data_IF_576111405412
#
_entry.id   IF_576111405412
#
_cell.length_a   1.000
_cell.length_b   1.000
_cell.length_c   1.000
_cell.angle_alpha   90.00
_cell.angle_beta   90.00
_cell.angle_gamma   90.00
#
_symmetry.space_group_name_H-M   'P 1'
#
loop_
_entity.id
_entity.type
_entity.pdbx_description
1 polymer ?
#
# COMPACT_ATOMS: atom_id res chain seq x y z
N UNK A 1 -42.66 26.58 12.96
CA UNK A 1 -41.25 26.47 12.13
C UNK A 1 -40.68 24.66 12.98
N UNK A 2 -41.49 24.10 13.35
CA UNK A 2 -41.70 22.65 13.77
C UNK A 2 -42.15 21.42 12.52
N UNK A 3 -42.39 22.36 11.36
CA UNK A 3 -43.61 21.12 10.56
C UNK A 3 -41.94 20.54 9.62
N UNK A 4 -40.77 20.88 9.69
CA UNK A 4 -39.75 20.34 8.87
C UNK A 4 -39.05 19.21 9.43
N UNK A 5 -39.50 18.49 10.56
CA UNK A 5 -39.17 17.53 11.12
C UNK A 5 -40.19 16.44 10.79
N UNK A 6 -41.10 16.62 10.06
CA UNK A 6 -42.35 15.32 10.38
C UNK A 6 -41.60 14.25 9.35
N UNK A 7 -40.93 13.18 9.93
CA UNK A 7 -40.39 11.95 9.81
C UNK A 7 -41.33 11.00 9.56
N UNK A 8 -41.43 10.25 7.90
CA UNK A 8 -42.68 9.36 7.33
C UNK A 8 -42.23 8.03 8.44
N UNK A 9 -43.12 6.98 8.46
CA UNK A 9 -43.33 6.03 9.26
C UNK A 9 -42.67 5.17 8.33
N UNK A 10 -42.59 5.06 7.22
CA UNK A 10 -41.93 4.21 6.35
C UNK A 10 -40.75 4.62 5.46
N UNK A 11 -39.85 3.54 5.49
CA UNK A 11 -38.57 4.13 4.51
C UNK A 11 -39.40 4.32 2.59
N UNK A 12 -39.24 6.06 2.46
CA UNK A 12 -39.09 6.49 1.45
C UNK A 12 -37.80 6.53 0.20
N UNK A 13 -37.97 6.22 -0.44
CA UNK A 13 -36.46 6.29 -2.16
C UNK A 13 -36.35 7.57 -1.81
N UNK A 14 -35.12 7.62 -2.18
CA UNK A 14 -34.35 8.97 -2.09
C UNK A 14 -34.60 9.32 -3.46
N UNK A 15 -34.42 10.82 -3.20
CA UNK A 15 -34.65 11.45 -5.04
C UNK A 15 -33.15 11.65 -5.11
N UNK A 16 -32.66 11.77 -6.76
CA UNK A 16 -31.37 12.12 -7.00
C UNK A 16 -30.56 13.02 -6.39
N UNK A 17 -31.39 14.36 -6.20
CA UNK A 17 -31.02 15.75 -6.13
C UNK A 17 -30.39 15.17 -4.57
N UNK A 18 -31.32 14.20 -3.17
CA UNK A 18 -30.86 14.50 -1.93
C UNK A 18 -29.57 13.01 -2.32
N UNK A 19 -29.42 12.39 -3.06
CA UNK A 19 -28.80 11.33 -3.05
C UNK A 19 -26.99 11.83 -3.66
N UNK A 20 -26.89 13.03 -4.07
CA UNK A 20 -25.74 14.08 -4.48
C UNK A 20 -24.91 14.53 -3.38
N UNK A 21 -26.41 15.46 -2.67
CA UNK A 21 -25.84 16.12 -1.76
C UNK A 21 -24.29 15.66 -0.61
N UNK A 22 -24.89 14.60 -0.10
CA UNK A 22 -22.76 14.50 0.58
C UNK A 22 -22.08 14.19 -0.40
N UNK A 23 -22.00 13.70 -1.69
CA UNK A 23 -21.12 13.56 -2.67
C UNK A 23 -20.76 14.60 -3.10
N UNK A 24 -21.46 15.93 -3.15
CA UNK A 24 -21.02 17.19 -3.50
C UNK A 24 -20.50 18.01 -2.18
N UNK A 25 -21.12 17.79 -1.06
CA UNK A 25 -20.25 18.02 0.50
C UNK A 25 -18.96 17.47 0.70
N UNK A 26 -18.79 16.43 0.01
CA UNK A 26 -17.48 15.34 0.21
C UNK A 26 -16.37 16.34 -0.28
N UNK A 27 -17.08 16.80 -1.94
CA UNK A 27 -15.87 16.51 -2.82
C UNK A 27 -15.12 17.96 -2.70
N UNK A 28 -16.11 19.00 -1.70
CA UNK A 28 -15.76 20.58 -1.23
C UNK A 28 -15.35 20.54 0.18
N UNK A 29 -15.62 20.00 0.94
CA UNK A 29 -14.77 19.60 2.06
C UNK A 29 -13.03 18.46 1.82
N UNK A 30 -13.13 17.73 1.01
CA UNK A 30 -11.96 17.64 0.60
C UNK A 30 -10.74 18.63 -0.16
N UNK A 31 -11.52 19.46 -0.71
CA UNK A 31 -10.97 20.10 -1.72
C UNK A 31 -10.43 21.66 -0.80
N UNK A 32 -11.58 21.72 0.48
CA UNK A 32 -11.03 22.95 1.15
C UNK A 32 -9.91 22.47 1.85
N UNK A 33 -10.14 21.21 2.69
CA UNK A 33 -9.38 20.34 3.61
C UNK A 33 -7.84 20.24 2.44
N UNK A 34 -7.61 20.22 1.55
CA UNK A 34 -6.59 20.07 0.58
C UNK A 34 -5.83 21.82 0.53
N UNK A 35 -6.83 22.49 0.17
CA UNK A 35 -6.59 24.59 0.22
C UNK A 35 -5.88 24.69 1.18
N UNK A 36 -6.21 24.20 2.81
CA UNK A 36 -6.32 24.47 3.89
C UNK A 36 -4.78 23.86 4.08
N UNK A 37 -4.83 22.67 4.35
CA UNK A 37 -3.64 21.73 4.98
C UNK A 37 -2.45 21.41 3.69
N UNK A 38 -3.06 21.45 2.91
CA UNK A 38 -2.03 20.66 1.91
C UNK A 38 -1.65 19.31 1.71
N UNK A 39 -0.77 18.83 1.64
CA UNK A 39 -0.62 17.27 1.93
C UNK A 39 -0.68 16.35 3.29
N UNK A 40 -0.77 17.39 4.16
CA UNK A 40 -0.74 17.17 6.10
C UNK A 40 -2.36 16.71 5.89
N UNK A 41 -3.46 16.86 4.55
CA UNK A 41 -4.78 16.94 4.66
C UNK A 41 -5.34 15.34 4.95
N UNK A 42 -4.12 14.65 4.29
CA UNK A 42 -3.89 13.12 4.49
C UNK A 42 -4.10 12.31 6.24
N UNK A 43 -3.29 13.35 7.20
CA UNK A 43 -2.92 12.99 8.08
C UNK A 43 -4.50 13.23 9.44
N UNK A 44 -5.38 13.36 8.76
CA UNK A 44 -6.75 13.97 9.51
C UNK A 44 -7.75 14.65 9.23
N UNK A 45 -7.65 15.54 8.50
CA UNK A 45 -8.46 16.78 7.91
C UNK A 45 -9.68 15.88 7.04
N UNK A 46 -8.96 15.36 6.12
CA UNK A 46 -9.71 14.14 4.89
C UNK A 46 -10.62 13.29 5.52
N UNK A 47 -10.20 12.94 7.16
CA UNK A 47 -11.01 12.45 7.58
C UNK A 47 -12.06 12.52 8.32
N UNK A 48 -12.08 13.69 8.35
CA UNK A 48 -12.87 14.48 9.22
C UNK A 48 -13.88 14.87 8.41
N UNK A 49 -13.55 15.81 6.78
CA UNK A 49 -14.64 15.37 5.36
C UNK A 49 -15.46 14.25 5.30
N UNK A 50 -14.59 13.33 5.17
CA UNK A 50 -15.22 11.91 4.84
C UNK A 50 -16.39 11.40 6.09
N UNK A 51 -16.30 11.08 7.20
CA UNK A 51 -16.92 11.56 8.86
C UNK A 51 -18.06 12.52 8.38
N UNK A 52 -17.95 13.82 7.91
CA UNK A 52 -19.35 14.99 8.42
C UNK A 52 -19.94 14.74 6.51
N UNK A 53 -19.18 14.25 5.97
CA UNK A 53 -20.24 14.02 4.73
C UNK A 53 -21.01 12.31 4.76
N UNK A 54 -20.25 11.28 5.68
CA UNK A 54 -21.52 10.47 5.74
C UNK A 54 -22.34 10.85 7.16
N UNK A 55 -22.68 11.76 8.15
CA UNK A 55 -23.15 12.06 8.84
C UNK A 55 -24.45 13.04 8.72
N UNK A 56 -23.67 13.84 6.92
CA UNK A 56 -24.85 14.18 6.44
C UNK A 56 -26.01 13.48 5.70
N UNK A 57 -25.33 12.48 4.92
CA UNK A 57 -25.96 10.62 4.18
C UNK A 57 -26.69 10.56 5.80
N UNK A 58 -26.64 10.48 6.84
CA UNK A 58 -27.37 9.64 7.62
C UNK A 58 -28.39 10.29 7.97
N UNK A 59 -28.33 11.74 8.05
CA UNK A 59 -29.42 12.81 8.58
C UNK A 59 -30.62 12.78 7.56
N UNK A 60 -29.87 12.91 6.42
CA UNK A 60 -31.15 12.28 5.17
C UNK A 60 -31.60 11.03 5.14
N UNK A 61 -31.27 10.07 5.36
CA UNK A 61 -31.82 8.82 5.61
C UNK A 61 -32.58 9.06 6.62
N UNK A 62 -32.12 9.74 7.73
CA UNK A 62 -33.14 9.29 8.79
C UNK A 62 -34.55 10.39 8.27
N UNK A 63 -34.17 11.59 7.95
CA UNK A 63 -35.43 12.15 7.92
C UNK A 63 -36.34 11.38 6.07
N UNK A 64 -35.77 10.69 5.66
CA UNK A 64 -36.49 9.65 5.06
C UNK A 64 -37.29 8.46 5.27
N UNK A 65 -37.26 8.19 6.67
CA UNK A 65 -38.39 7.80 7.77
C UNK A 65 -37.02 5.88 7.97
N UNK A 66 -35.87 6.24 7.55
CA UNK A 66 -34.38 4.82 7.93
C UNK A 66 -34.46 4.97 9.47
N UNK A 67 -34.44 4.12 9.95
CA UNK A 67 -33.73 3.89 11.50
C UNK A 67 -32.49 4.20 11.42
N UNK A 68 -31.94 4.85 12.56
CA UNK A 68 -30.67 5.35 13.22
C UNK A 68 -30.28 3.91 13.11
N UNK A 69 -30.66 2.75 13.70
CA UNK A 69 -30.60 1.12 14.09
C UNK A 69 -29.94 0.62 12.66
N UNK A 70 -30.82 0.62 11.35
CA UNK A 70 -30.90 0.26 9.97
C UNK A 70 -29.25 0.92 9.37
N UNK A 71 -29.43 2.24 9.58
CA UNK A 71 -28.14 2.99 8.96
C UNK A 71 -26.91 2.79 9.85
N UNK A 72 -26.96 2.80 10.72
CA UNK A 72 -25.84 2.03 11.64
C UNK A 72 -25.50 0.69 11.16
N UNK A 73 -26.46 -0.14 10.78
CA UNK A 73 -25.78 -1.56 10.38
C UNK A 73 -25.27 -1.51 9.18
N UNK A 74 -25.93 -0.64 7.89
CA UNK A 74 -25.37 -0.27 7.16
C UNK A 74 -24.03 0.37 6.95
N UNK A 75 -23.53 1.15 8.11
CA UNK A 75 -21.82 1.50 8.01
C UNK A 75 -21.29 0.16 8.67
N UNK A 76 -21.73 -0.39 9.60
CA UNK A 76 -21.01 -1.59 10.44
C UNK A 76 -21.17 -2.65 8.89
N UNK A 77 -22.04 -2.88 8.01
CA UNK A 77 -21.60 -3.71 7.03
C UNK A 77 -20.59 -3.81 5.78
N UNK A 78 -20.64 -1.95 5.40
CA UNK A 78 -19.58 -1.21 4.78
C UNK A 78 -18.30 -1.67 5.45
N UNK A 79 -18.01 -1.22 6.73
CA UNK A 79 -16.65 -1.36 7.36
C UNK A 79 -15.99 -2.83 7.26
N UNK A 80 -17.03 -4.12 7.29
CA UNK A 80 -16.83 -5.28 7.42
C UNK A 80 -16.56 -5.84 6.29
N UNK A 81 -16.58 -4.91 4.74
CA UNK A 81 -15.91 -5.40 3.64
C UNK A 81 -14.43 -4.78 3.32
N UNK A 82 -14.07 -4.23 4.28
CA UNK A 82 -12.59 -3.66 4.29
C UNK A 82 -11.90 -4.25 5.02
N UNK A 83 -12.39 -4.97 5.87
CA UNK A 83 -11.24 -5.68 7.45
C UNK A 83 -10.51 -5.89 6.55
N UNK A 84 -10.42 -7.09 5.24
CA UNK A 84 -9.44 -7.48 4.61
C UNK A 84 -8.05 -6.69 4.34
N UNK A 85 -8.42 -5.57 3.66
CA UNK A 85 -7.73 -4.32 3.04
C UNK A 85 -7.00 -4.06 4.67
N UNK A 86 -7.40 -3.55 5.43
CA UNK A 86 -7.22 -3.08 6.67
C UNK A 86 -5.77 -4.00 7.35
N UNK A 87 -6.27 -5.86 7.33
CA UNK A 87 -5.39 -6.64 7.69
C UNK A 87 -3.76 -6.63 6.79
N UNK A 88 -4.20 -6.40 5.80
CA UNK A 88 -3.13 -6.37 4.19
C UNK A 88 -2.17 -5.26 5.15
N UNK A 89 -2.88 -3.95 4.87
CA UNK A 89 -2.23 -2.67 5.51
C UNK A 89 -1.43 -2.76 6.57
N UNK A 90 -1.60 -3.67 7.30
CA UNK A 90 -0.59 -3.83 8.79
C UNK A 90 0.41 -4.57 8.20
N UNK A 91 0.30 -6.29 7.66
CA UNK A 91 1.09 -6.86 6.66
C UNK A 91 1.97 -6.45 6.17
N UNK A 92 1.49 -4.94 5.55
CA UNK A 92 2.68 -4.21 4.88
C UNK A 92 3.57 -3.50 5.75
N UNK A 93 2.89 -2.91 6.68
CA UNK A 93 3.47 -1.70 7.69
C UNK A 93 4.92 -2.70 8.50
N UNK A 94 4.94 -3.83 8.81
CA UNK A 94 5.21 -4.72 9.42
C UNK A 94 6.18 -5.48 7.94
N UNK A 95 5.68 -5.53 7.34
CA UNK A 95 7.02 -6.05 6.24
C UNK A 95 7.81 -5.13 5.78
N UNK A 96 7.62 -3.63 5.75
CA UNK A 96 8.85 -2.71 5.32
C UNK A 96 9.47 -2.38 6.70
N UNK A 97 8.98 -2.97 7.89
CA UNK A 97 10.28 -2.57 8.91
C UNK A 97 11.13 -3.92 8.96
N UNK A 98 10.34 -5.15 9.09
CA UNK A 98 11.56 -6.23 9.00
C UNK A 98 12.37 -5.81 7.95
N UNK A 99 12.08 -5.42 6.26
CA UNK A 99 12.85 -5.57 5.63
C UNK A 99 14.12 -4.36 5.54
N UNK A 100 13.21 -3.34 6.22
CA UNK A 100 14.24 -2.32 6.89
C UNK A 100 15.57 -2.64 7.66
N UNK A 101 15.24 -3.48 8.58
CA UNK A 101 15.98 -4.26 9.77
C UNK A 101 16.88 -5.52 9.06
N UNK A 102 16.46 -6.11 8.39
CA UNK A 102 17.22 -6.66 7.48
C UNK A 102 18.09 -7.06 6.35
N UNK A 103 18.09 -5.53 5.87
CA UNK A 103 18.76 -5.11 4.39
C UNK A 103 17.71 -5.36 3.80
N UNK A 104 16.70 -6.40 3.56
CA UNK A 104 16.31 -6.73 2.19
C UNK A 104 15.50 -5.30 1.10
N UNK A 105 15.23 -4.08 1.52
CA UNK A 105 14.88 -2.81 1.25
C UNK A 105 16.26 -2.30 0.70
N UNK A 106 17.35 -2.13 1.00
CA UNK A 106 18.69 -1.90 1.05
C UNK A 106 19.22 -2.41 0.07
N UNK A 107 19.19 -3.72 -0.43
CA UNK A 107 19.76 -4.36 -1.30
C UNK A 107 18.69 -4.71 -2.69
N UNK A 108 17.62 -4.63 -2.32
CA UNK A 108 16.55 -4.10 -3.69
C UNK A 108 17.08 -2.83 -4.06
N UNK A 109 17.12 -1.27 -3.19
CA UNK A 109 17.76 -0.38 -3.84
C UNK A 109 19.23 -0.45 -4.44
N UNK A 110 20.02 -1.00 -3.80
CA UNK A 110 21.46 -1.59 -4.28
C UNK A 110 21.48 -2.40 -5.55
N UNK A 111 20.77 -3.06 -5.92
CA UNK A 111 20.60 -3.58 -7.19
C UNK A 111 19.99 -3.27 -8.50
N UNK A 112 18.78 -2.19 -7.40
CA UNK A 112 18.27 -1.51 -8.75
C UNK A 112 18.58 -0.32 -9.34
N UNK A 113 19.33 0.21 -8.47
CA UNK A 113 20.57 1.31 -9.11
C UNK A 113 21.21 1.05 -9.97
N UNK A 114 21.63 -0.53 -9.95
CA UNK A 114 22.70 -0.56 -11.04
C UNK A 114 22.33 -1.53 -11.98
N UNK A 115 20.95 -2.25 -11.97
CA UNK A 115 20.66 -2.73 -13.15
C UNK A 115 19.28 -1.89 -13.68
N UNK A 116 18.51 -0.89 -13.53
CA UNK A 116 17.84 0.09 -13.87
C UNK A 116 18.41 1.07 -14.44
N UNK A 117 17.94 1.74 -15.67
CA UNK A 117 17.88 3.12 -16.15
C UNK A 117 17.41 3.96 -15.60
N UNK A 118 17.45 5.08 -15.21
CA UNK A 118 16.60 6.30 -14.80
C UNK A 118 15.66 6.67 -16.22
N UNK A 119 16.31 6.84 -17.21
CA UNK A 119 15.38 7.15 -18.36
C UNK A 119 13.82 6.64 -18.94
N UNK A 120 14.46 5.35 -18.28
CA UNK A 120 13.06 4.15 -19.01
C UNK A 120 12.57 3.43 -17.12
N UNK A 121 13.24 4.49 -16.21
CA UNK A 121 12.51 3.65 -15.01
C UNK A 121 10.93 3.05 -14.60
N UNK A 122 10.24 4.47 -14.89
CA UNK A 122 8.65 4.29 -14.77
C UNK A 122 7.99 3.42 -15.69
N UNK A 123 8.49 2.91 -16.60
CA UNK A 123 7.65 1.94 -17.83
C UNK A 123 8.18 1.12 -17.27
N UNK A 124 9.87 0.40 -16.99
CA UNK A 124 10.19 -0.99 -16.57
C UNK A 124 9.50 -0.89 -15.03
N UNK A 125 9.43 -0.40 -14.22
CA UNK A 125 8.41 -0.61 -12.73
C UNK A 125 6.75 -0.85 -13.24
N UNK A 126 6.30 -0.32 -13.97
CA UNK A 126 4.91 -0.45 -14.45
C UNK A 126 5.25 -1.77 -15.37
N UNK A 127 5.86 -2.41 -16.05
CA UNK A 127 5.73 -3.88 -16.60
C UNK A 127 6.55 -4.95 -16.09
N UNK A 128 7.34 -4.28 -15.00
CA UNK A 128 7.71 -5.72 -14.27
C UNK A 128 6.25 -6.19 -13.41
N UNK A 129 5.67 -5.01 -12.83
CA UNK A 129 4.41 -4.83 -12.25
C UNK A 129 3.63 -5.60 -12.54
N UNK A 130 3.32 -5.10 -13.64
CA UNK A 130 1.95 -5.98 -14.61
C UNK A 130 2.36 -7.42 -14.65
N UNK A 131 4.11 -8.26 -15.13
CA UNK A 131 4.00 -9.26 -15.29
C UNK A 131 4.07 -10.34 -13.51
N UNK A 132 4.73 -9.69 -12.75
CA UNK A 132 4.24 -9.80 -11.56
C UNK A 132 2.99 -9.98 -10.83
N UNK A 133 2.27 -8.95 -11.46
CA UNK A 133 0.87 -9.42 -10.54
C UNK A 133 0.19 -10.13 -11.69
N UNK A 134 0.09 -10.07 -12.87
CA UNK A 134 -0.53 -11.33 -13.67
C UNK A 134 -0.05 -12.69 -13.20
N UNK A 135 1.29 -13.24 -12.76
CA UNK A 135 1.87 -14.25 -12.53
C UNK A 135 1.34 -14.59 -10.73
N UNK A 136 1.13 -13.56 -10.27
CA UNK A 136 0.91 -13.95 -8.79
C UNK A 136 -1.23 -13.39 -9.04
N UNK A 137 -2.08 -12.55 -9.24
CA UNK A 137 -2.81 -12.45 -9.37
C UNK A 137 -3.33 -11.34 -8.16
N UNK A 138 -2.53 -10.69 -7.66
CA UNK A 138 -2.69 -9.87 -6.96
C UNK A 138 -2.03 -8.43 -6.86
N UNK A 139 -2.64 -7.34 -7.10
CA UNK A 139 -2.28 -5.62 -6.90
C UNK A 139 -1.42 -5.42 -5.97
N UNK A 140 -2.28 -5.86 -4.54
CA UNK A 140 -2.28 -5.21 -3.09
C UNK A 140 -0.66 -6.05 -2.81
N UNK A 141 -0.28 -7.50 -3.01
CA UNK A 141 0.59 -8.49 -2.74
C UNK A 141 2.22 -7.96 -3.49
N UNK A 142 1.69 -6.91 -5.03
CA UNK A 142 3.17 -6.45 -5.57
C UNK A 142 3.32 -5.03 -5.39
N UNK A 143 2.30 -4.35 -4.76
CA UNK A 143 2.48 -2.78 -4.45
C UNK A 143 3.13 -2.70 -3.08
N UNK A 144 2.58 -4.00 -2.46
CA UNK A 144 3.09 -3.67 -0.96
C UNK A 144 4.35 -4.42 -0.98
N UNK A 145 4.75 -5.24 -1.78
CA UNK A 145 6.23 -6.09 -1.83
C UNK A 145 7.28 -4.99 -3.26
N UNK A 146 7.36 -5.31 -3.70
CA UNK A 146 8.11 -5.02 -5.05
C UNK A 146 7.89 -3.30 -5.74
N UNK A 147 6.64 -3.14 -5.33
CA UNK A 147 6.22 -1.95 -5.50
C UNK A 147 7.22 -0.81 -4.22
N UNK A 148 7.10 -1.24 -3.05
CA UNK A 148 8.05 -0.54 -1.98
C UNK A 148 9.76 -0.55 -2.74
N UNK A 149 10.37 -1.58 -2.90
CA UNK A 149 11.69 -1.35 -3.39
C UNK A 149 11.73 -0.63 -4.79
N UNK A 150 10.19 -0.38 -5.60
CA UNK A 150 10.84 0.58 -6.94
C UNK A 150 10.63 1.96 -6.07
N UNK A 151 9.56 2.24 -5.26
CA UNK A 151 9.53 3.54 -4.45
C UNK A 151 11.05 3.90 -3.69
N UNK A 152 11.44 2.82 -3.08
CA UNK A 152 13.03 2.96 -2.74
C UNK A 152 13.99 3.50 -3.42
N UNK A 153 14.25 2.82 -5.07
CA UNK A 153 15.25 3.00 -6.12
C UNK A 153 14.95 3.97 -6.35
N UNK A 154 13.22 4.45 -6.71
CA UNK A 154 12.72 6.16 -7.24
C UNK A 154 13.59 7.36 -6.80
N UNK A 155 13.05 7.42 -5.13
CA UNK A 155 13.90 8.33 -4.43
C UNK A 155 15.26 8.19 -4.17
N UNK A 156 16.23 7.52 -4.37
CA UNK A 156 17.60 7.05 -4.34
C UNK A 156 17.74 7.75 -5.59
N UNK A 157 16.95 7.37 -7.17
CA UNK A 157 17.57 8.53 -8.55
C UNK A 157 17.11 9.46 -8.30
N UNK A 158 16.44 10.11 -7.36
CA UNK A 158 15.87 11.25 -7.27
C UNK A 158 14.55 11.45 -7.85
N UNK A 159 14.39 10.65 -8.67
CA UNK A 159 12.98 10.67 -9.44
C UNK A 159 11.91 11.24 -8.67
N UNK A 160 10.85 11.49 -9.84
CA UNK A 160 9.55 11.56 -8.62
C UNK A 160 8.13 11.12 -8.37
N UNK A 161 8.69 10.52 -7.06
CA UNK A 161 8.07 9.59 -6.31
C UNK A 161 6.41 9.19 -6.28
N UNK A 162 5.75 10.21 -6.92
CA UNK A 162 4.52 9.93 -6.76
C UNK A 162 4.06 9.36 -8.73
N UNK A 163 5.35 10.27 -9.29
CA UNK A 163 4.81 9.27 -11.12
C UNK A 163 5.53 7.19 -10.84
N UNK A 164 6.73 7.63 -10.22
CA UNK A 164 6.84 5.79 -10.02
C UNK A 164 5.82 5.09 -9.13
N UNK A 165 4.69 5.34 -7.97
CA UNK A 165 3.50 5.15 -6.90
C UNK A 165 2.44 4.92 -8.58
N UNK A 166 3.10 5.54 -9.23
CA UNK A 166 1.78 5.77 -10.93
C UNK A 166 1.82 4.59 -11.57
N UNK A 167 3.33 4.45 -11.33
CA UNK A 167 3.92 3.65 -12.66
C UNK A 167 3.85 1.95 -12.19
N UNK A 168 4.09 2.04 -10.85
CA UNK A 168 4.11 0.06 -10.03
C UNK A 168 2.43 0.14 -9.72
N UNK A 169 1.20 0.97 -9.51
CA UNK A 169 0.18 0.60 -9.38
C UNK A 169 -0.37 0.52 -10.78
N UNK A 170 -0.38 1.36 -11.76
CA UNK A 170 -0.88 1.23 -13.14
C UNK A 170 -0.71 -0.31 -13.28
N UNK A 171 0.91 -0.96 -13.27
CA UNK A 171 1.12 -2.19 -13.57
C UNK A 171 0.46 -3.36 -12.89
N UNK A 172 0.50 -3.68 -11.39
CA UNK A 172 -0.26 -4.13 -10.86
C UNK A 172 -1.49 -4.26 -11.16
N UNK A 173 -2.34 -3.12 -11.16
CA UNK A 173 -3.86 -3.37 -11.61
C UNK A 173 -3.47 -3.95 -13.00
N UNK A 174 -3.16 -3.95 -13.93
CA UNK A 174 -3.54 -4.58 -15.42
C UNK A 174 -3.26 -6.11 -15.02
N UNK A 175 -2.22 -6.07 -14.34
CA UNK A 175 -1.93 -7.75 -13.86
C UNK A 175 -2.76 -8.66 -13.27
N UNK A 176 -3.01 -7.60 -12.55
CA UNK A 176 -4.53 -7.95 -11.66
C UNK A 176 -5.33 -8.66 -12.25
N UNK A 177 -6.00 -7.34 -12.66
CA UNK A 177 -7.38 -7.79 -13.92
C UNK A 177 -7.28 -8.87 -14.98
N UNK A 178 -6.01 -9.08 -15.10
CA UNK A 178 -6.07 -9.87 -16.62
C UNK A 178 -5.56 -11.17 -15.98
N UNK A 179 -5.09 -11.85 -14.91
CA UNK A 179 -5.07 -12.76 -14.28
C UNK A 179 -6.04 -13.84 -13.95
N UNK A 180 -6.25 -15.28 -14.25
CA UNK A 180 -7.20 -16.18 -13.91
C UNK A 180 -7.24 -16.51 -11.87
N UNK A 181 -5.92 -15.86 -11.94
CA UNK A 181 -5.94 -16.22 -10.66
C UNK A 181 -6.38 -14.49 -9.47
N UNK A 182 -6.74 -14.19 -10.12
CA UNK A 182 -6.92 -13.02 -9.54
C UNK A 182 -8.41 -13.34 -8.79
N UNK A 183 -8.73 -13.03 -7.24
CA UNK A 183 -9.89 -12.82 -6.43
C UNK A 183 -10.67 -11.81 -6.60
N UNK A 184 -10.07 -10.31 -7.07
CA UNK A 184 -10.79 -9.22 -7.73
C UNK A 184 -11.79 -9.50 -9.27
N UNK A 185 -10.80 -10.29 -9.97
CA UNK A 185 -11.43 -10.90 -11.77
C UNK A 185 -12.47 -11.81 -11.38
N UNK A 186 -12.40 -13.05 -10.31
CA UNK A 186 -13.08 -13.88 -10.20
C UNK A 186 -14.30 -13.33 -9.49
N UNK A 187 -13.96 -12.63 -8.40
CA UNK A 187 -15.27 -11.70 -8.06
C UNK A 187 -16.65 -11.06 -8.98
N UNK A 188 -15.47 -10.39 -9.89
CA UNK A 188 -16.38 -9.88 -11.15
C UNK A 188 -16.97 -10.35 -11.86
N UNK A 189 -16.44 -11.85 -12.07
CA UNK A 189 -16.85 -12.67 -13.20
C UNK A 189 -18.30 -13.49 -12.55
N UNK A 190 -18.15 -13.76 -11.32
CA UNK A 190 -19.18 -14.06 -10.69
C UNK A 190 -20.85 -13.23 -10.02
N UNK A 191 -20.32 -11.51 -10.05
CA UNK A 191 -21.20 -10.86 -9.67
C UNK A 191 -22.00 -10.46 -10.79
N UNK A 192 -21.28 -10.34 -11.96
CA UNK A 192 -21.56 -10.26 -13.54
C UNK A 192 -22.40 -11.49 -13.99
N UNK A 193 -22.55 -12.68 -13.47
CA UNK A 193 -23.28 -13.79 -13.58
C UNK A 193 -22.19 -14.12 -14.73
N UNK A 194 -21.04 -14.41 -15.38
CA UNK A 194 -20.13 -14.30 -16.93
C UNK A 194 -19.34 -15.58 -16.21
N UNK A 195 -18.74 -16.12 -16.98
CA UNK A 195 -17.11 -17.67 -16.97
C UNK A 195 -16.08 -16.27 -16.80
N UNK A 196 -15.42 -16.95 -16.03
CA UNK A 196 -14.08 -15.95 -15.54
C UNK A 196 -13.06 -15.60 -17.18
N UNK A 197 -12.88 -16.67 -17.68
CA UNK A 197 -12.15 -16.65 -19.15
C UNK A 197 -12.84 -15.77 -19.87
N UNK A 198 -13.82 -15.93 -20.09
CA UNK A 198 -14.92 -14.74 -20.95
C UNK A 198 -15.13 -13.27 -20.52
N UNK A 199 -15.09 -13.02 -18.93
CA UNK A 199 -14.93 -11.93 -18.36
C UNK A 199 -13.40 -11.17 -18.76
N UNK A 200 -12.30 -12.10 -18.34
CA UNK A 200 -11.11 -11.56 -18.50
C UNK A 200 -10.77 -11.26 -20.06
N UNK A 201 -11.20 -12.16 -20.95
CA UNK A 201 -11.25 -11.80 -22.74
C UNK A 201 -11.85 -10.61 -23.36
N UNK A 202 -13.20 -10.32 -22.56
CA UNK A 202 -13.60 -9.03 -22.81
C UNK A 202 -13.03 -7.65 -22.24
N UNK A 203 -12.35 -7.86 -21.12
CA UNK A 203 -12.04 -6.60 -20.63
C UNK A 203 -10.66 -6.55 -20.77
N UNK A 204 -9.42 -7.37 -21.71
CA UNK A 204 -8.38 -7.09 -21.90
C UNK A 204 -7.90 -6.50 -23.27
N UNK A 205 -8.92 -6.01 -24.01
CA UNK A 205 -8.37 -5.30 -24.80
C UNK A 205 -8.67 -3.56 -24.16
N UNK A 206 -9.27 -3.10 -23.54
CA UNK A 206 -9.45 -2.04 -22.97
C UNK A 206 -8.42 -2.21 -21.83
N UNK A 207 -8.05 -2.45 -21.16
CA UNK A 207 -6.73 -2.84 -19.85
C UNK A 207 -5.57 -2.77 -20.83
N UNK A 208 -5.26 -3.44 -22.14
CA UNK A 208 -4.39 -3.53 -22.60
C UNK A 208 -3.96 -2.21 -23.68
N UNK A 209 -5.19 -1.59 -24.19
CA UNK A 209 -5.25 0.19 -24.39
C UNK A 209 -5.28 1.09 -23.39
N UNK A 210 -5.59 0.72 -21.90
CA UNK A 210 -5.22 1.51 -21.05
C UNK A 210 -3.67 1.70 -20.41
N UNK A 211 -3.12 -0.08 -20.73
CA UNK A 211 -1.58 -0.01 -20.21
C UNK A 211 -0.95 0.57 -21.36
N UNK A 212 -1.05 0.44 -22.61
CA UNK A 212 -0.19 0.91 -23.80
C UNK A 212 -0.26 2.60 -23.70
N UNK A 213 -1.55 3.13 -23.32
CA UNK A 213 -1.34 4.97 -23.23
C UNK A 213 -0.64 4.85 -21.88
N UNK A 214 -1.07 4.12 -20.45
CA UNK A 214 -0.21 4.64 -19.34
C UNK A 214 1.45 4.61 -19.72
N UNK A 215 1.96 3.52 -20.22
CA UNK A 215 3.26 3.17 -20.61
C UNK A 215 3.92 4.12 -21.48
N UNK A 216 3.21 4.80 -22.71
CA UNK A 216 3.28 6.04 -23.57
C UNK A 216 3.68 7.26 -22.58
N UNK A 217 2.60 7.74 -21.53
CA UNK A 217 3.07 8.64 -20.66
C UNK A 217 4.40 8.55 -19.97
N UNK A 218 4.33 7.74 -19.08
CA UNK A 218 5.74 7.08 -18.46
C UNK A 218 6.73 7.27 -18.89
N UNK A 219 6.53 7.08 -20.45
CA UNK A 219 7.73 7.07 -21.34
C UNK A 219 7.72 8.60 -21.51
N UNK A 220 6.91 9.64 -21.47
CA UNK A 220 7.47 11.18 -21.53
C UNK A 220 7.45 11.53 -20.76
N UNK A 221 7.13 10.88 -19.36
CA UNK A 221 7.57 11.47 -17.69
C UNK A 221 8.70 11.14 -17.78
N UNK A 222 9.67 10.36 -18.22
CA UNK A 222 10.95 10.05 -17.87
C UNK A 222 11.73 11.30 -18.36
N UNK A 223 12.29 11.29 -17.02
CA UNK A 223 13.46 12.31 -16.87
C UNK A 223 14.84 12.18 -17.48
N UNK A 224 15.51 12.00 -18.43
CA UNK A 224 16.78 11.64 -18.76
C UNK A 224 17.20 13.17 -18.23
N UNK A 225 18.57 11.98 -17.95
CA UNK A 225 19.54 12.69 -16.58
C UNK A 225 20.72 12.09 -16.95
N UNK A 226 21.72 12.68 -16.55
CA UNK A 226 23.14 11.79 -16.03
C UNK A 226 22.84 11.72 -14.17
N UNK A 227 22.22 10.30 -14.03
CA UNK A 227 22.13 9.81 -12.63
C UNK A 227 23.68 9.08 -12.71
N UNK A 228 24.62 9.91 -11.68
CA UNK A 228 25.26 9.04 -11.61
C UNK A 228 25.57 8.48 -9.57
N UNK A 229 25.00 6.78 -10.01
CA UNK A 229 24.62 6.16 -8.96
C UNK A 229 26.30 6.14 -8.21
N UNK A 230 27.54 6.36 -8.34
CA UNK A 230 28.70 5.57 -7.77
C UNK A 230 28.68 6.22 -6.48
N UNK A 231 27.80 7.27 -6.20
CA UNK A 231 28.36 7.61 -4.78
C UNK A 231 27.59 6.91 -4.06
N UNK A 232 26.41 6.48 -4.08
CA UNK A 232 25.22 6.35 -3.47
C UNK A 232 25.40 4.61 -3.56
N UNK A 233 26.23 3.98 -4.26
CA UNK A 233 26.25 2.42 -4.01
C UNK A 233 27.16 2.22 -3.47
N UNK A 234 28.03 3.12 -3.62
CA UNK A 234 29.68 3.02 -2.36
C UNK A 234 28.80 3.17 -1.51
N UNK A 235 28.52 4.26 -1.06
CA UNK A 235 28.12 4.61 0.04
C UNK A 235 27.07 3.09 1.06
N UNK A 236 25.96 2.49 0.37
CA UNK A 236 25.08 1.33 0.27
C UNK A 236 26.43 0.74 0.75
N UNK A 237 27.14 -0.05 -0.10
CA UNK A 237 27.97 -1.21 -0.02
C UNK A 237 28.69 -1.30 1.47
N UNK A 238 29.60 0.09 1.93
CA UNK A 238 30.39 0.53 3.03
C UNK A 238 29.36 -0.34 3.92
N UNK A 239 28.33 0.80 3.94
CA UNK A 239 27.17 0.43 5.19
C UNK A 239 26.51 -0.78 5.22
N UNK A 240 25.98 -0.94 4.26
CA UNK A 240 25.12 -2.79 4.85
C UNK A 240 25.49 -4.18 3.65
N UNK A 241 26.75 -3.87 3.13
CA UNK A 241 27.51 -4.80 2.69
C UNK A 241 26.51 -5.95 1.91
N UNK A 242 25.60 -5.43 1.26
CA UNK A 242 23.78 -6.05 0.21
C UNK A 242 24.53 -7.42 -0.27
N UNK A 243 23.99 -8.38 0.15
CA UNK A 243 24.14 -9.80 -0.55
C UNK A 243 22.53 -10.25 -1.02
N UNK A 244 22.65 -11.08 -2.01
CA UNK A 244 21.60 -11.94 -2.30
C UNK A 244 20.60 -12.74 -1.83
N UNK A 245 21.08 -13.42 -0.71
CA UNK A 245 20.44 -13.71 0.74
C UNK A 245 19.62 -12.64 1.43
N UNK A 246 19.72 -11.48 0.76
CA UNK A 246 18.93 -10.79 1.72
C UNK A 246 17.59 -10.17 0.51
N UNK A 247 17.42 -11.01 -0.05
CA UNK A 247 16.35 -11.20 -1.54
C UNK A 247 15.11 -12.49 -0.84
N UNK A 248 15.66 -13.47 0.79
CA UNK A 248 14.86 -14.70 0.54
C UNK A 248 13.51 -14.14 1.11
N UNK A 249 13.25 -13.28 1.70
CA UNK A 249 12.15 -12.44 1.92
C UNK A 249 11.22 -12.16 1.26
N UNK A 250 11.55 -11.27 -0.18
CA UNK A 250 10.98 -11.21 -0.99
C UNK A 250 10.56 -12.83 -1.78
N UNK A 251 11.48 -13.74 -1.80
CA UNK A 251 11.08 -15.18 -2.76
C UNK A 251 10.37 -15.63 -1.59
N UNK A 252 10.05 -16.11 -0.73
CA UNK A 252 9.14 -16.06 0.37
C UNK A 252 7.77 -15.49 -0.15
N UNK A 253 7.82 -14.43 0.19
CA UNK A 253 6.36 -13.15 -0.43
C UNK A 253 5.78 -14.02 -1.99
N UNK A 254 6.88 -13.99 -3.03
CA UNK A 254 6.22 -14.81 -4.33
C UNK A 254 6.36 -15.97 -4.02
N UNK A 255 6.73 -16.70 -3.82
CA UNK A 255 6.53 -18.02 -3.47
C UNK A 255 5.19 -18.53 -2.65
N UNK A 256 4.59 -17.96 -1.99
CA UNK A 256 3.58 -18.14 -1.06
C UNK A 256 2.45 -17.51 -1.93
N UNK A 257 2.71 -16.59 -2.66
CA UNK A 257 1.77 -15.90 -3.74
C UNK A 257 1.22 -16.57 -5.20
N UNK A 258 2.27 -17.36 -5.30
CA UNK A 258 2.40 -18.26 -5.97
C UNK A 258 1.71 -20.14 -5.81
N UNK A 259 2.04 -20.37 -4.73
CA UNK A 259 1.02 -21.09 -3.62
C UNK A 259 -0.36 -20.27 -3.61
N UNK A 260 -1.07 -19.62 -3.96
CA UNK A 260 -2.44 -19.06 -3.59
C UNK A 260 -2.49 -18.84 -2.22
N UNK A 261 -1.81 -18.47 -1.40
CA UNK A 261 -1.39 -18.07 -0.11
C UNK A 261 -2.60 -16.66 0.02
N UNK A 262 -3.51 -16.92 0.89
CA UNK A 262 -4.18 -14.71 0.66
C UNK A 262 -3.32 -13.81 1.10
N UNK A 263 -3.09 -12.99 0.19
CA UNK A 263 -2.89 -12.23 0.27
C UNK A 263 -1.41 -11.22 1.60
N UNK A 264 -2.91 -11.47 2.87
CA UNK A 264 -2.17 -10.94 4.30
C UNK A 264 -1.48 -11.82 4.54
N UNK A 265 -1.37 -13.26 4.28
CA UNK A 265 -1.39 -14.17 4.95
C UNK A 265 0.70 -14.42 4.08
N UNK A 266 0.43 -14.13 2.99
CA UNK A 266 1.90 -13.84 2.23
C UNK A 266 2.90 -12.91 2.54
N UNK A 267 2.04 -11.62 2.73
CA UNK A 267 2.88 -10.53 3.34
C UNK A 267 3.72 -10.54 4.88
N UNK A 268 2.19 -11.32 5.47
CA UNK A 268 2.48 -11.29 7.00
C UNK A 268 3.55 -12.48 7.20
N UNK A 269 4.31 -13.66 6.55
CA UNK A 269 4.96 -14.52 6.81
C UNK A 269 6.34 -13.76 6.06
N UNK A 270 6.12 -13.21 5.34
CA UNK A 270 7.45 -12.49 4.25
C UNK A 270 7.83 -11.66 5.47
N UNK A 271 7.39 -10.63 6.19
CA UNK A 271 7.90 -9.84 7.37
C UNK A 271 8.22 -10.56 8.57
N UNK A 272 7.49 -11.82 8.54
CA UNK A 272 8.55 -12.80 9.68
C UNK A 272 9.56 -12.99 9.06
N UNK A 273 9.47 -13.78 7.82
CA UNK A 273 10.99 -14.42 7.26
C UNK A 273 12.40 -12.74 7.11
N UNK A 274 11.39 -11.96 6.74
CA UNK A 274 12.75 -10.63 6.99
C UNK A 274 13.13 -10.07 8.29
N UNK A 275 12.09 -10.67 9.33
CA UNK A 275 12.55 -10.43 10.99
C UNK A 275 13.81 -11.54 11.41
N UNK A 276 13.56 -12.70 10.73
CA UNK A 276 14.31 -14.45 11.17
C UNK A 276 15.29 -13.92 10.60
N UNK A 277 15.56 -13.69 9.31
CA UNK A 277 16.90 -13.17 8.36
C UNK A 277 17.61 -12.19 9.45
N UNK A 278 17.33 -10.84 9.63
CA UNK A 278 17.59 -9.71 10.06
C UNK A 278 18.19 -10.65 11.82
N UNK A 279 17.69 -11.17 12.41
CA UNK A 279 18.08 -12.22 13.61
C UNK A 279 19.30 -12.80 13.09
N UNK A 280 19.43 -13.20 12.01
CA UNK A 280 20.59 -14.23 11.87
C UNK A 280 21.60 -13.53 11.05
N UNK A 281 21.44 -12.61 10.18
CA UNK A 281 22.61 -12.42 9.32
C UNK A 281 23.23 -10.61 10.12
N UNK A 282 22.23 -10.26 11.00
CA UNK A 282 22.69 -8.96 11.33
C UNK A 282 22.33 -8.97 13.00
N UNK A 283 22.35 -9.70 13.52
CA UNK A 283 22.01 -9.92 15.04
C UNK A 283 22.30 -8.75 16.01
N UNK A 284 23.57 -8.26 15.57
CA UNK A 284 24.38 -7.12 16.35
C UNK A 284 23.68 -5.57 16.23
N UNK A 285 23.13 -5.47 14.97
CA UNK A 285 21.82 -4.03 14.57
C UNK A 285 20.61 -4.48 15.08
N UNK A 286 20.35 -5.42 15.38
CA UNK A 286 18.92 -6.15 15.93
C UNK A 286 19.49 -6.03 17.13
N UNK A 287 20.17 -6.31 18.15
CA UNK A 287 20.38 -5.92 19.51
C UNK A 287 20.39 -4.71 19.82
N UNK A 288 21.41 -4.19 18.89
CA UNK A 288 21.64 -2.75 19.48
C UNK A 288 19.99 -1.84 18.65
N UNK A 289 19.01 -2.03 18.07
CA UNK A 289 18.00 -1.73 17.84
C UNK A 289 17.28 -1.85 18.93
N UNK A 290 16.60 -2.78 19.36
CA UNK A 290 16.33 -3.41 20.66
C UNK A 290 16.68 -2.47 21.66
N UNK A 291 17.70 -2.53 21.83
CA UNK A 291 18.17 -1.44 23.05
C UNK A 291 17.37 -2.31 24.45
N UNK A 292 17.77 -3.43 24.52
CA UNK A 292 17.19 -4.29 25.58
C UNK A 292 17.46 -4.15 26.94
N UNK A 293 17.72 -4.33 28.24
CA UNK A 293 17.82 -3.79 29.49
C UNK A 293 19.02 -4.88 29.71
N UNK A 294 19.80 -4.81 30.34
CA UNK A 294 20.48 -5.15 31.24
C UNK A 294 20.37 -6.53 31.26
N UNK A 295 20.53 -8.13 31.09
CA UNK A 295 20.29 -9.06 31.99
C UNK A 295 19.13 -9.86 31.15
N UNK A 296 18.69 -9.42 30.52
CA UNK A 296 17.77 -10.11 29.19
C UNK A 296 18.29 -11.27 28.15
N UNK A 297 17.75 -12.59 28.00
CA UNK A 297 18.78 -13.24 27.38
C UNK A 297 19.25 -12.81 25.82
N UNK A 298 20.20 -12.85 25.35
CA UNK A 298 20.08 -12.43 23.96
C UNK A 298 19.16 -13.00 22.99
N UNK A 299 18.46 -14.33 22.64
CA UNK A 299 17.46 -14.42 22.01
C UNK A 299 16.43 -13.56 22.27
N UNK A 300 15.70 -13.33 23.50
CA UNK A 300 14.48 -12.33 23.86
C UNK A 300 14.94 -11.03 23.02
N UNK A 301 16.00 -10.77 23.46
CA UNK A 301 16.83 -9.47 23.09
C UNK A 301 16.61 -9.14 20.80
N UNK A 302 16.80 -10.35 20.67
CA UNK A 302 16.70 -10.27 19.02
C UNK A 302 14.87 -10.78 18.96
N UNK A 303 14.45 -11.10 19.78
CA UNK A 303 12.97 -11.07 19.63
C UNK A 303 12.14 -10.12 19.50
N UNK A 304 12.67 -9.20 20.72
CA UNK A 304 12.25 -7.83 21.27
C UNK A 304 12.67 -6.64 20.22
N UNK A 305 14.02 -6.93 19.29
CA UNK A 305 14.32 -5.89 17.86
C UNK A 305 13.55 -6.66 17.15
N UNK A 306 13.37 -7.77 16.33
CA UNK A 306 11.62 -8.40 15.45
C UNK A 306 10.54 -8.00 15.82
N UNK A 307 10.05 -7.72 17.23
CA UNK A 307 8.94 -7.40 16.87
C UNK A 307 8.60 -6.22 17.44
N UNK A 308 9.51 -5.36 17.64
CA UNK A 308 9.74 -3.86 17.90
C UNK A 308 9.22 -3.08 16.32
N UNK A 309 10.66 -3.94 15.57
CA UNK A 309 10.30 -4.03 13.81
C UNK A 309 9.12 -3.96 12.91
N UNK A 310 8.43 -4.60 13.60
CA UNK A 310 7.14 -5.12 12.83
C UNK A 310 5.98 -4.70 13.27
N UNK A 311 6.42 -3.83 14.80
CA UNK A 311 5.23 -3.08 15.55
C UNK A 311 5.35 -1.25 14.90
N UNK A 312 6.55 -1.10 15.23
CA UNK A 312 6.70 0.72 14.97
C UNK A 312 7.64 0.73 13.80
N UNK A 313 8.47 -0.24 12.73
CA UNK A 313 9.54 0.15 12.10
C UNK A 313 10.71 -0.03 12.55
N UNK A 314 11.72 0.26 11.46
CA UNK A 314 13.07 0.03 11.67
C UNK A 314 13.35 1.46 11.87
N UNK A 315 14.48 2.56 12.88
CA UNK A 315 15.00 3.23 12.86
C UNK A 315 16.80 2.71 12.07
N UNK A 316 17.16 3.43 11.84
CA UNK A 316 18.72 3.27 11.05
C UNK A 316 19.40 4.69 11.93
N UNK A 317 20.37 3.92 12.32
CA UNK A 317 21.51 5.06 13.01
C UNK A 317 22.94 4.77 12.44
N UNK A 318 23.12 4.66 11.23
CA UNK A 318 24.22 4.03 10.53
C UNK A 318 25.48 5.16 10.28
N UNK A 319 24.54 6.79 10.67
CA UNK A 319 25.53 7.95 10.98
C UNK A 319 25.54 8.71 9.21
N UNK A 320 24.85 7.77 8.68
CA UNK A 320 24.84 8.53 7.10
C UNK A 320 23.25 9.10 6.09
N UNK A 321 23.31 10.11 6.71
CA UNK A 321 21.75 10.49 6.63
C UNK A 321 20.98 9.97 5.62
N UNK A 322 21.57 10.33 3.96
CA UNK A 322 20.59 9.36 2.50
C UNK A 322 20.50 8.14 3.41
N UNK A 323 21.48 7.49 3.88
CA UNK A 323 20.98 5.86 3.84
C UNK A 323 19.84 5.57 5.57
N UNK A 324 20.15 6.60 6.64
CA UNK A 324 19.38 6.24 7.51
C UNK A 324 17.73 6.70 7.04
N UNK A 325 17.59 8.01 6.27
CA UNK A 325 16.41 7.94 5.56
C UNK A 325 15.61 7.28 4.67
N UNK A 326 16.48 6.13 4.02
CA UNK A 326 16.15 4.89 3.22
C UNK A 326 16.00 4.01 4.33
N UNK A 327 16.27 3.33 5.12
CA UNK A 327 16.09 2.28 5.91
C UNK A 327 15.91 2.51 7.53
N UNK A 328 14.80 3.60 7.75
CA UNK A 328 14.25 4.18 8.59
C UNK A 328 13.18 4.61 8.58
N UNK A 329 12.06 3.52 8.43
CA UNK A 329 10.57 3.28 7.72
C UNK A 329 10.49 2.10 8.32
N UNK A 330 8.24 2.07 7.82
CA UNK A 330 7.77 0.29 8.49
C UNK A 330 6.92 1.14 9.59
N UNK A 331 6.91 -0.65 10.35
CA UNK A 331 5.98 -0.74 11.23
C UNK A 331 4.68 -0.51 11.00
N UNK A 332 3.86 -1.44 11.55
CA UNK A 332 2.23 -1.47 11.76
C UNK A 332 1.57 -0.43 12.01
N UNK A 333 2.12 0.47 13.05
CA UNK A 333 2.03 1.53 13.45
C UNK A 333 1.97 3.06 12.28
N UNK A 334 2.71 2.79 11.27
CA UNK A 334 2.89 3.72 9.94
C UNK A 334 1.92 3.66 9.47
N UNK A 335 0.38 2.48 9.49
CA UNK A 335 -0.47 2.44 8.35
C UNK A 335 -1.44 3.08 9.09
N UNK A 336 -1.51 3.50 10.41
CA UNK A 336 -2.83 3.55 10.96
C UNK A 336 -3.60 5.15 10.45
N UNK A 337 -2.99 5.64 9.95
CA UNK A 337 -3.79 7.09 9.17
C UNK A 337 -4.03 6.75 8.55
N UNK A 338 -3.62 5.76 7.25
CA UNK A 338 -4.24 4.82 6.15
C UNK A 338 -5.61 4.52 6.31
N UNK A 339 -5.50 3.70 7.57
CA UNK A 339 -6.68 2.60 7.87
C UNK A 339 -7.41 3.36 8.46
N UNK A 340 -7.55 4.32 9.24
CA UNK A 340 -8.49 5.38 9.53
C UNK A 340 -8.91 6.52 8.41
N UNK A 341 -8.17 6.37 7.51
CA UNK A 341 -8.55 7.01 6.32
C UNK A 341 -9.83 6.17 5.79
N UNK A 342 -9.46 4.70 5.27
CA UNK A 342 -10.12 4.11 4.73
C UNK A 342 -11.52 3.68 5.71
N UNK A 343 -11.25 3.51 6.75
CA UNK A 343 -12.90 3.27 7.67
C UNK A 343 -13.48 4.75 8.04
N UNK A 344 -12.80 5.57 7.52
CA UNK A 344 -13.92 7.08 7.53
C UNK A 344 -14.51 6.71 5.95
N UNK A 345 -14.08 6.05 4.75
CA UNK A 345 -14.36 6.49 3.21
C UNK A 345 -15.49 5.43 3.53
N UNK A 346 -15.38 4.00 4.28
CA UNK A 346 -16.64 3.09 3.83
C UNK A 346 -17.71 3.19 5.01
#
# INVERSE_FOLDING_TARGET
MLSFIRRPNTPQPLSLFEAIIPVVCLVILVALSYYLFGDAGAGGPNQVALVTATMIAVFIGWRRGHSLESLGKAATDSVSTGIGAIFILFAVGGLIGTWALSGTLVAMVYYGLQLLNPDYFFVTACVISAIVSASIGSSWTVVGTIGVGFMGIAVSMGLNPAIAAGAVISGAYFGDKSSPLSDSANLSAAAAGVDLYQHIRETLLTSLMALSLSLVFFFMLGEPGDFDATDKIAAIQHSFQPQLVMFVPLVVVILLALLRFPPFTAIFLGSIAGGLLAAVMAPERVLAFAAADEGIPRWLALLEGVWLALASGYTSTSGFAPMDMLASRGGMDSMLNTIWLIVSAL
#
